data_IF_174205317368
#
_entry.id   IF_174205317368
#
_cell.length_a   1.000
_cell.length_b   1.000
_cell.length_c   1.000
_cell.angle_alpha   90.00
_cell.angle_beta   90.00
_cell.angle_gamma   90.00
#
_symmetry.space_group_name_H-M   'P 1'
#
loop_
_entity.id
_entity.type
_entity.pdbx_description
1 polymer ?
#
# COMPACT_ATOMS: atom_id res chain seq x y z
N UNK A 1 -55.68 -42.27 -19.32
CA UNK A 1 -55.98 -40.92 -19.50
C UNK A 1 -56.52 -39.68 -19.09
N UNK A 2 -57.11 -40.25 -17.51
CA UNK A 2 -58.01 -38.88 -17.16
C UNK A 2 -56.70 -37.77 -16.11
N UNK A 3 -55.83 -38.79 -15.61
CA UNK A 3 -55.13 -37.93 -14.41
C UNK A 3 -54.22 -37.34 -15.23
N UNK A 4 -53.96 -37.32 -16.62
CA UNK A 4 -52.46 -36.75 -17.31
C UNK A 4 -52.12 -35.17 -17.20
N UNK A 5 -53.46 -34.81 -17.58
CA UNK A 5 -53.92 -33.20 -17.21
C UNK A 5 -53.60 -32.42 -15.76
N UNK A 6 -53.87 -33.38 -14.83
CA UNK A 6 -53.87 -33.17 -13.59
C UNK A 6 -52.31 -33.16 -13.39
N UNK A 7 -51.50 -33.99 -13.48
CA UNK A 7 -50.41 -34.14 -12.89
C UNK A 7 -49.52 -32.93 -13.52
N UNK A 8 -49.72 -32.65 -15.03
CA UNK A 8 -49.14 -31.53 -15.95
C UNK A 8 -49.71 -30.04 -15.53
N UNK A 9 -50.84 -29.93 -14.65
CA UNK A 9 -51.10 -28.83 -14.12
C UNK A 9 -50.48 -28.42 -12.50
N UNK A 10 -50.68 -29.88 -11.92
CA UNK A 10 -49.46 -29.96 -10.46
C UNK A 10 -48.22 -29.63 -10.68
N UNK A 11 -47.49 -29.90 -12.11
CA UNK A 11 -45.91 -29.49 -12.55
C UNK A 11 -46.16 -28.06 -12.66
N UNK A 12 -46.95 -27.38 -13.45
CA UNK A 12 -46.67 -26.25 -13.79
C UNK A 12 -47.26 -25.28 -12.50
N UNK A 13 -48.09 -25.25 -11.91
CA UNK A 13 -48.16 -25.03 -10.48
C UNK A 13 -47.35 -25.06 -9.50
N UNK A 14 -45.98 -25.95 -9.19
CA UNK A 14 -44.85 -25.73 -8.97
C UNK A 14 -44.14 -25.05 -9.57
N UNK A 15 -43.69 -25.36 -10.54
CA UNK A 15 -43.03 -24.39 -11.58
C UNK A 15 -43.32 -22.83 -11.50
N UNK A 16 -44.45 -22.81 -11.17
CA UNK A 16 -44.77 -20.95 -10.90
C UNK A 16 -44.45 -20.78 -9.38
N UNK A 17 -44.58 -21.85 -8.28
CA UNK A 17 -44.46 -21.20 -7.31
C UNK A 17 -42.97 -21.32 -6.81
N UNK A 18 -42.03 -21.87 -7.70
CA UNK A 18 -41.03 -21.78 -7.84
C UNK A 18 -40.30 -20.71 -8.53
N UNK A 19 -41.25 -20.02 -9.52
CA UNK A 19 -40.63 -19.14 -10.12
C UNK A 19 -40.99 -17.41 -8.75
N UNK A 20 -41.90 -17.76 -8.23
CA UNK A 20 -42.16 -16.44 -7.83
C UNK A 20 -41.92 -16.33 -6.20
N UNK A 21 -41.57 -17.53 -5.45
CA UNK A 21 -41.14 -17.26 -4.15
C UNK A 21 -40.02 -17.82 -3.79
N UNK A 22 -38.93 -17.35 -4.83
CA UNK A 22 -37.45 -17.24 -4.44
C UNK A 22 -37.44 -15.86 -3.82
N UNK A 23 -37.75 -15.23 -2.43
CA UNK A 23 -37.23 -14.02 -2.35
C UNK A 23 -35.75 -13.68 -3.92
N UNK A 24 -35.78 -12.69 -4.28
CA UNK A 24 -34.49 -12.29 -4.44
C UNK A 24 -33.60 -12.29 -3.44
N UNK A 25 -32.63 -13.16 -3.41
CA UNK A 25 -31.34 -12.92 -2.40
C UNK A 25 -30.19 -12.71 -3.18
N UNK A 26 -30.69 -10.96 -3.03
CA UNK A 26 -29.33 -10.80 -3.69
C UNK A 26 -28.23 -11.51 -3.11
N UNK A 27 -27.47 -11.99 -3.87
CA UNK A 27 -25.89 -12.79 -3.61
C UNK A 27 -25.19 -11.19 -3.33
N UNK A 28 -25.44 -10.63 -2.59
CA UNK A 28 -24.21 -9.99 -1.04
C UNK A 28 -24.20 -11.33 -0.27
N UNK A 29 -23.47 -12.22 -1.00
CA UNK A 29 -22.21 -13.44 -0.25
C UNK A 29 -21.69 -12.52 -0.11
N UNK A 30 -21.33 -13.21 1.32
CA UNK A 30 -20.35 -12.69 2.78
C UNK A 30 -19.18 -14.04 1.81
N UNK A 31 -18.91 -13.51 0.79
CA UNK A 31 -17.67 -14.42 0.30
C UNK A 31 -16.97 -14.65 1.75
N UNK A 32 -16.76 -15.84 2.19
CA UNK A 32 -15.69 -16.18 3.44
C UNK A 32 -14.34 -16.19 2.54
N UNK A 33 -13.54 -15.03 2.36
CA UNK A 33 -12.44 -14.97 1.32
C UNK A 33 -12.21 -16.46 1.92
N UNK A 34 -11.54 -17.47 0.71
CA UNK A 34 -11.01 -18.51 0.93
C UNK A 34 -9.54 -18.46 0.56
N UNK A 35 -8.72 -18.87 0.70
CA UNK A 35 -7.00 -18.95 0.33
C UNK A 35 -6.78 -19.35 -0.63
N UNK A 36 -6.25 -18.01 -1.52
CA UNK A 36 -5.85 -18.57 -2.91
C UNK A 36 -4.81 -19.51 -2.72
N UNK A 37 -4.67 -20.03 -3.84
CA UNK A 37 -3.19 -20.79 -4.27
C UNK A 37 -2.07 -19.54 -4.43
N UNK A 38 -0.79 -19.78 -3.45
CA UNK A 38 0.04 -18.74 -3.78
C UNK A 38 0.99 -19.61 -4.57
N UNK A 39 0.93 -20.11 -5.83
CA UNK A 39 1.62 -20.18 -7.08
C UNK A 39 2.97 -19.03 -7.61
N UNK A 40 4.07 -19.57 -8.08
CA UNK A 40 5.80 -19.08 -8.40
C UNK A 40 6.04 -19.68 -9.85
N UNK A 41 5.21 -19.38 -10.80
CA UNK A 41 5.58 -19.97 -11.66
C UNK A 41 6.88 -20.21 -12.35
N UNK A 42 7.48 -21.44 -12.72
CA UNK A 42 9.26 -21.40 -12.59
C UNK A 42 9.37 -20.52 -14.17
N UNK A 43 10.55 -19.46 -14.12
CA UNK A 43 10.84 -18.62 -15.20
C UNK A 43 9.75 -17.14 -14.68
N UNK A 44 8.76 -17.08 -13.64
CA UNK A 44 8.70 -15.40 -13.53
C UNK A 44 9.38 -14.63 -13.03
N UNK A 45 9.68 -13.29 -12.86
CA UNK A 45 10.75 -12.31 -13.10
C UNK A 45 9.73 -12.01 -11.58
N UNK A 46 11.21 -11.70 -10.74
CA UNK A 46 11.22 -11.07 -9.12
C UNK A 46 12.13 -10.24 -9.09
N UNK A 47 11.93 -9.08 -9.71
CA UNK A 47 12.94 -7.84 -9.62
C UNK A 47 13.28 -7.46 -8.34
N UNK A 48 14.25 -7.87 -7.67
CA UNK A 48 14.05 -6.99 -6.56
C UNK A 48 14.55 -5.30 -6.23
N UNK A 49 13.75 -5.06 -5.05
CA UNK A 49 14.43 -3.59 -4.81
C UNK A 49 13.18 -2.84 -5.12
N UNK A 50 13.04 -1.61 -4.40
CA UNK A 50 12.51 -0.25 -4.64
C UNK A 50 12.77 0.64 -5.35
N UNK A 51 11.90 1.65 -6.45
CA UNK A 51 12.42 2.28 -7.12
C UNK A 51 13.45 4.02 -6.54
N UNK A 52 14.14 4.82 -6.62
CA UNK A 52 14.63 5.51 -5.61
C UNK A 52 13.39 6.77 -5.90
N UNK A 53 12.50 6.62 -5.56
CA UNK A 53 11.35 7.59 -5.44
C UNK A 53 10.37 7.22 -4.49
N UNK A 54 10.73 8.09 -3.17
CA UNK A 54 9.44 8.21 -1.86
C UNK A 54 8.78 9.50 -2.25
N UNK A 55 7.55 9.13 -1.59
CA UNK A 55 7.23 10.65 -1.04
C UNK A 55 6.67 10.42 0.28
N UNK A 56 6.52 11.67 1.15
CA UNK A 56 5.64 11.63 1.91
C UNK A 56 4.17 12.88 2.38
N UNK A 57 3.41 12.21 2.75
CA UNK A 57 2.33 12.55 3.23
C UNK A 57 2.32 13.25 4.58
N UNK A 58 2.06 14.33 5.21
CA UNK A 58 1.62 14.80 6.58
C UNK A 58 0.44 13.98 7.41
N UNK A 59 0.18 13.67 8.38
CA UNK A 59 -1.32 13.29 8.48
C UNK A 59 -2.02 14.46 8.94
N UNK A 60 -1.63 15.72 8.74
CA UNK A 60 -2.40 16.80 9.33
C UNK A 60 -2.68 17.17 8.00
N UNK A 61 -2.19 17.35 7.03
CA UNK A 61 -2.56 17.68 5.92
C UNK A 61 -3.49 17.25 4.83
N UNK A 62 -3.89 15.72 5.36
CA UNK A 62 -5.34 14.49 4.57
C UNK A 62 -6.61 14.81 5.56
N UNK A 63 -7.64 14.88 5.18
CA UNK A 63 -8.99 14.55 5.98
C UNK A 63 -8.94 12.92 5.14
N UNK A 64 -8.88 12.48 4.30
CA UNK A 64 -9.08 10.85 4.05
C UNK A 64 -7.69 10.27 4.03
N UNK A 65 -7.74 8.66 4.00
CA UNK A 65 -6.57 7.91 3.64
C UNK A 65 -6.70 6.85 3.06
N UNK A 66 -6.62 6.26 2.27
CA UNK A 66 -6.97 5.02 1.63
C UNK A 66 -6.94 4.00 2.64
N UNK A 67 -7.61 3.10 2.75
CA UNK A 67 -7.67 2.36 3.71
C UNK A 67 -8.39 0.88 3.28
N UNK A 68 -7.71 -0.36 3.62
CA UNK A 68 -8.18 -1.62 3.18
C UNK A 68 -9.65 -2.15 3.96
N UNK A 69 -10.74 -2.54 3.14
CA UNK A 69 -11.93 -3.03 2.79
C UNK A 69 -12.05 -3.47 4.48
N UNK A 70 -13.02 -2.86 4.85
CA UNK A 70 -13.61 -3.42 6.06
C UNK A 70 -14.29 -5.02 5.95
N UNK A 71 -15.09 -5.12 4.56
CA UNK A 71 -15.34 -6.67 4.58
C UNK A 71 -14.44 -6.73 2.93
N UNK A 72 -13.44 -7.60 3.32
CA UNK A 72 -12.39 -8.19 1.92
C UNK A 72 -13.63 -9.22 1.19
N UNK A 73 -13.86 -9.07 -0.14
CA UNK A 73 -14.98 -10.17 -0.80
C UNK A 73 -14.02 -10.64 -1.81
N UNK A 74 -12.52 -10.02 -2.13
CA UNK A 74 -11.51 -11.02 -3.09
C UNK A 74 -10.53 -11.23 -1.88
N UNK A 75 -9.24 -12.20 -2.45
CA UNK A 75 -7.96 -12.32 -2.03
C UNK A 75 -7.40 -11.02 -1.83
N UNK A 76 -7.46 -10.49 -2.60
CA UNK A 76 -6.61 -8.77 -3.10
C UNK A 76 -6.88 -8.08 -2.45
N UNK A 77 -8.49 -8.08 -1.57
CA UNK A 77 -8.73 -6.97 -1.19
C UNK A 77 -8.16 -7.09 0.50
N UNK A 78 -7.55 -8.07 0.93
CA UNK A 78 -6.78 -8.02 2.23
C UNK A 78 -5.49 -7.12 2.02
N UNK A 79 -5.00 -6.78 0.86
CA UNK A 79 -3.51 -5.71 0.91
C UNK A 79 -4.16 -4.59 0.16
N UNK A 80 -4.96 -4.57 -0.65
CA UNK A 80 -5.20 -3.45 -1.57
C UNK A 80 -6.43 -2.85 -0.64
N UNK A 81 -5.53 -1.23 -0.42
CA UNK A 81 -6.44 -0.07 -0.20
C UNK A 81 -7.40 0.64 -1.49
N UNK A 82 -8.73 1.21 -0.57
CA UNK A 82 -9.74 1.41 -1.57
C UNK A 82 -9.66 2.63 -0.81
N UNK A 83 -10.03 4.09 -1.95
CA UNK A 83 -10.04 4.86 -2.20
C UNK A 83 -8.78 5.42 -2.20
N UNK A 84 -8.86 6.86 -1.89
CA UNK A 84 -7.51 7.92 -2.45
C UNK A 84 -7.61 9.07 -1.34
N UNK A 85 -6.19 9.63 -1.10
CA UNK A 85 -5.85 11.10 0.01
C UNK A 85 -6.64 11.38 -0.71
N UNK A 86 -7.41 12.48 0.27
CA UNK A 86 -8.16 13.43 0.42
C UNK A 86 -7.64 14.55 1.08
N UNK A 87 -6.81 15.99 0.75
CA UNK A 87 -6.05 16.57 1.26
C UNK A 87 -7.11 18.14 2.06
N UNK A 88 -6.38 18.43 3.06
CA UNK A 88 -7.01 19.66 3.75
C UNK A 88 -7.48 20.83 2.82
N UNK A 89 -6.16 21.06 2.02
CA UNK A 89 -5.99 22.19 1.37
C UNK A 89 -6.13 21.26 -0.09
N UNK A 90 -6.65 22.70 -1.10
CA UNK A 90 -7.24 21.95 -2.70
C UNK A 90 -5.94 22.32 -3.16
N UNK A 91 -5.38 21.40 -3.97
CA UNK A 91 -4.02 20.96 -4.62
C UNK A 91 -2.49 20.72 -4.05
N UNK A 92 -3.08 20.72 -2.67
CA UNK A 92 -1.80 20.38 -2.09
C UNK A 92 -1.41 18.59 -2.91
N UNK A 93 0.15 18.38 -3.00
CA UNK A 93 0.68 17.17 -3.39
C UNK A 93 1.31 16.41 -2.57
N UNK A 94 1.85 14.88 -2.36
CA UNK A 94 2.56 14.69 -1.86
C UNK A 94 4.33 15.10 -1.78
N UNK A 95 4.86 15.40 -0.65
CA UNK A 95 6.43 15.79 -0.69
C UNK A 95 7.34 14.52 -1.27
N UNK A 96 7.62 14.96 -2.32
CA UNK A 96 8.78 14.25 -3.03
C UNK A 96 10.14 14.30 -2.78
N UNK A 97 10.46 12.57 -2.56
CA UNK A 97 11.97 12.86 -1.73
C UNK A 97 12.76 11.73 -2.89
N UNK A 98 13.44 12.09 -3.42
CA UNK A 98 14.60 11.41 -3.97
C UNK A 98 15.58 10.41 -3.11
N UNK A 99 15.33 8.95 -3.18
CA UNK A 99 16.31 7.97 -2.78
C UNK A 99 17.21 7.68 -3.68
N UNK A 100 18.48 7.39 -3.03
CA UNK A 100 19.69 6.65 -3.65
C UNK A 100 19.47 5.61 -4.42
N UNK A 101 19.25 5.14 -5.72
CA UNK A 101 18.86 3.33 -6.45
C UNK A 101 19.75 2.43 -4.64
N UNK A 102 18.86 1.63 -4.94
CA UNK A 102 19.21 0.26 -3.87
C UNK A 102 19.53 1.02 -2.62
N UNK A 103 18.98 1.68 -2.15
CA UNK A 103 18.90 2.14 -0.82
C UNK A 103 17.77 1.79 -0.05
N UNK A 104 16.74 1.79 -1.04
CA UNK A 104 15.82 2.13 0.12
C UNK A 104 15.01 0.54 -0.09
N UNK A 105 14.45 0.17 1.42
CA UNK A 105 14.47 -0.98 1.95
C UNK A 105 13.44 -1.30 2.70
N UNK A 106 12.55 -2.34 2.56
CA UNK A 106 11.17 -2.58 3.65
C UNK A 106 11.17 -3.92 3.91
N UNK A 107 10.58 -4.28 4.89
CA UNK A 107 10.54 -5.01 5.97
C UNK A 107 9.19 -5.33 6.51
N UNK A 108 8.57 -6.35 6.73
CA UNK A 108 7.37 -6.80 6.90
C UNK A 108 7.51 -7.67 8.35
N UNK A 109 7.99 -7.54 9.48
CA UNK A 109 7.78 -8.54 11.03
C UNK A 109 6.58 -9.00 11.63
N UNK A 110 6.34 -9.74 11.74
CA UNK A 110 5.05 -10.26 13.09
C UNK A 110 5.42 -10.02 13.85
N UNK A 111 4.50 -8.94 14.79
CA UNK A 111 4.38 -8.69 16.31
C UNK A 111 3.46 -9.23 16.94
N UNK A 112 3.36 -8.93 18.60
CA UNK A 112 1.87 -9.14 19.41
C UNK A 112 2.14 -10.46 19.82
N UNK A 113 1.35 -10.64 21.08
CA UNK A 113 1.05 -12.10 21.32
C UNK A 113 -0.25 -12.86 20.58
N UNK A 114 -0.28 -14.20 20.84
CA UNK A 114 -1.47 -15.19 20.62
C UNK A 114 -2.93 -14.43 20.59
N UNK A 115 -3.46 -14.51 19.12
CA UNK A 115 -4.36 -14.42 19.26
C UNK A 115 -4.74 -12.06 19.14
N UNK A 116 -3.27 -11.90 19.08
CA UNK A 116 -3.04 -9.85 18.73
C UNK A 116 -1.93 -9.87 18.00
N UNK A 117 -2.00 -11.17 17.09
CA UNK A 117 -1.08 -10.62 15.98
C UNK A 117 -1.07 -9.67 15.10
N UNK A 118 -0.19 -8.79 14.83
CA UNK A 118 0.07 -7.77 13.69
C UNK A 118 1.73 -7.74 12.84
N UNK A 119 1.52 -6.15 12.28
CA UNK A 119 3.17 -6.88 11.29
C UNK A 119 3.79 -5.11 12.00
N UNK A 120 4.93 -5.30 12.18
CA UNK A 120 5.47 -3.85 12.26
C UNK A 120 6.32 -4.03 11.16
N UNK A 121 6.15 -3.22 10.79
CA UNK A 121 6.73 -2.40 9.06
C UNK A 121 7.65 -1.28 9.51
N UNK A 122 9.49 -1.85 9.04
CA UNK A 122 10.28 -1.05 9.06
C UNK A 122 11.12 -1.22 7.85
N UNK A 123 11.36 0.21 7.45
CA UNK A 123 12.53 0.15 6.18
C UNK A 123 13.21 1.49 6.30
N UNK A 124 14.24 1.76 5.31
CA UNK A 124 15.36 2.86 5.47
C UNK A 124 15.24 3.08 3.83
N UNK A 125 15.84 4.29 3.67
CA UNK A 125 16.23 5.13 1.92
C UNK A 125 17.07 6.29 2.75
N UNK A 126 18.35 6.50 1.90
CA UNK A 126 19.32 7.04 1.78
C UNK A 126 19.22 8.46 0.40
N UNK A 127 19.02 9.58 1.34
CA UNK A 127 19.08 11.00 0.27
C UNK A 127 20.94 11.56 0.34
N UNK A 128 21.24 11.88 -0.46
CA UNK A 128 22.56 12.18 -0.72
C UNK A 128 22.65 14.08 -0.53
N UNK A 129 23.67 14.11 0.23
CA UNK A 129 24.35 15.63 0.24
C UNK A 129 23.95 16.16 1.42
N UNK A 130 24.07 17.43 1.36
CA UNK A 130 23.74 18.66 3.05
C UNK A 130 23.01 19.27 2.75
N UNK A 131 22.22 19.51 1.63
CA UNK A 131 21.64 21.42 1.07
C UNK A 131 20.66 21.45 2.19
N UNK A 132 20.33 22.77 2.14
CA UNK A 132 19.38 23.32 3.54
C UNK A 132 18.25 22.46 3.44
N UNK A 133 17.70 22.61 2.20
CA UNK A 133 16.33 21.83 2.12
C UNK A 133 16.20 20.34 2.67
N UNK A 134 16.73 19.52 2.42
CA UNK A 134 16.93 18.51 2.82
C UNK A 134 17.10 18.16 4.31
N UNK A 135 18.30 19.46 5.11
CA UNK A 135 17.90 19.46 6.47
C UNK A 135 16.70 20.06 7.06
N UNK A 136 16.19 20.73 6.56
CA UNK A 136 14.83 21.33 6.94
C UNK A 136 13.17 20.34 6.93
N UNK A 137 14.05 19.81 5.87
CA UNK A 137 12.93 19.08 5.72
C UNK A 137 13.28 17.71 6.92
N UNK A 138 14.56 17.11 7.05
CA UNK A 138 15.19 16.15 8.47
C UNK A 138 14.71 16.58 9.32
N UNK A 139 14.63 17.96 9.78
CA UNK A 139 14.25 18.93 11.07
C UNK A 139 12.43 18.53 11.71
N UNK A 140 11.70 18.96 10.38
CA UNK A 140 10.06 18.59 10.57
C UNK A 140 9.66 17.32 10.30
N UNK A 141 10.52 16.37 9.57
CA UNK A 141 9.51 15.06 9.77
C UNK A 141 9.88 13.97 10.95
N UNK A 142 10.91 14.13 11.47
CA UNK A 142 11.24 13.64 12.68
C UNK A 142 10.09 13.87 13.96
N UNK A 143 9.64 14.41 13.86
CA UNK A 143 8.56 14.74 14.74
C UNK A 143 6.99 14.75 13.91
N UNK A 144 6.88 14.46 12.74
CA UNK A 144 5.72 14.36 12.31
C UNK A 144 5.18 13.67 11.58
N UNK A 145 3.88 12.78 11.96
CA UNK A 145 3.59 11.78 11.84
C UNK A 145 2.38 11.64 10.28
N UNK A 146 3.02 10.95 9.69
CA UNK A 146 2.39 10.67 8.30
C UNK A 146 2.16 9.29 7.68
N UNK A 147 2.26 9.35 6.24
CA UNK A 147 2.50 8.39 5.04
C UNK A 147 3.73 8.44 4.34
N UNK A 148 3.93 7.17 4.43
CA UNK A 148 5.20 6.82 3.25
C UNK A 148 4.57 6.49 1.98
N UNK A 149 5.17 6.55 0.64
CA UNK A 149 4.13 5.97 -0.72
C UNK A 149 5.80 5.24 -1.21
N UNK A 150 5.93 4.33 -1.22
CA UNK A 150 7.01 4.05 -2.09
C UNK A 150 6.68 2.61 -3.42
N UNK A 151 7.85 2.77 -4.30
CA UNK A 151 6.94 1.90 -5.35
C UNK A 151 8.53 0.79 -6.02
N UNK A 152 7.77 -0.29 -5.99
CA UNK A 152 8.58 -1.14 -7.44
C UNK A 152 7.73 -1.17 -8.48
N UNK A 153 8.97 -2.55 -9.56
CA UNK A 153 8.04 -2.68 -10.60
C UNK A 153 6.44 -2.83 -10.82
N UNK A 154 6.07 -2.88 -9.67
CA UNK A 154 4.51 -4.01 -9.83
C UNK A 154 3.49 -3.17 -9.30
N UNK A 155 3.96 -2.85 -7.98
CA UNK A 155 2.50 -1.67 -7.38
C UNK A 155 3.63 -0.59 -6.17
N UNK A 156 2.19 0.46 -6.16
CA UNK A 156 2.70 1.32 -4.60
C UNK A 156 2.20 0.79 -3.62
N UNK A 157 3.07 0.73 -2.62
CA UNK A 157 2.92 0.39 -1.47
C UNK A 157 2.65 2.23 -0.34
N UNK A 158 1.90 2.02 -0.03
CA UNK A 158 1.41 2.63 1.33
C UNK A 158 2.00 2.06 2.81
N UNK A 159 2.46 2.96 3.22
CA UNK A 159 3.26 2.96 4.63
C UNK A 159 2.28 3.75 5.91
N UNK A 160 2.16 3.10 6.81
CA UNK A 160 0.97 3.78 7.59
C UNK A 160 -0.23 3.78 7.36
N UNK A 161 -0.96 3.77 8.33
CA UNK A 161 -2.57 3.70 7.92
C UNK A 161 -3.21 4.63 9.15
N UNK A 162 -4.54 5.23 8.85
CA UNK A 162 -5.48 5.77 9.49
C UNK A 162 -5.31 5.35 11.16
N UNK A 163 -5.27 6.11 11.78
CA UNK A 163 -4.63 5.87 13.71
C UNK A 163 -3.52 5.32 13.99
N UNK A 164 -2.86 4.74 12.71
CA UNK A 164 -1.36 4.11 12.92
C UNK A 164 -0.37 5.01 11.91
N UNK A 165 -0.40 6.47 12.05
CA UNK A 165 0.62 6.66 11.16
C UNK A 165 2.17 6.28 11.51
N UNK A 166 3.03 6.53 9.73
CA UNK A 166 4.31 5.94 10.12
C UNK A 166 5.00 7.47 10.46
N UNK A 167 6.19 7.04 11.16
CA UNK A 167 7.41 7.52 12.16
C UNK A 167 8.21 7.69 11.40
N UNK A 168 8.66 9.00 11.24
CA UNK A 168 10.26 8.75 10.35
C UNK A 168 11.36 9.46 11.09
N UNK A 169 12.40 8.76 11.42
CA UNK A 169 13.52 9.72 11.92
C UNK A 169 14.68 9.77 10.87
N UNK A 170 15.43 10.57 11.07
CA UNK A 170 16.38 11.25 10.31
C UNK A 170 17.72 11.25 10.76
N UNK A 171 19.04 10.58 10.30
CA UNK A 171 20.06 10.88 10.79
C UNK A 171 20.84 11.39 9.41
N UNK A 172 21.70 12.41 9.80
CA UNK A 172 23.39 12.95 8.76
C UNK A 172 24.57 12.13 9.57
N UNK A 173 25.15 11.88 8.11
CA UNK A 173 26.70 11.83 7.98
C UNK A 173 26.97 12.36 7.11
N UNK A 174 28.39 12.82 7.60
CA UNK A 174 29.45 13.91 6.75
C UNK A 174 30.01 13.11 5.58
N UNK A 175 30.69 11.59 6.06
CA UNK A 175 31.70 10.98 5.72
C UNK A 175 32.95 11.29 6.46
N UNK A 176 33.95 10.42 6.84
CA UNK A 176 35.40 10.73 7.01
C UNK A 176 35.97 10.51 5.69
N UNK A 177 36.18 10.15 5.17
CA UNK A 177 36.86 9.92 4.23
C UNK A 177 36.18 10.27 2.24
N UNK A 178 36.88 11.05 1.65
CA UNK A 178 36.17 11.45 0.23
C UNK A 178 35.93 9.85 -0.81
N UNK A 179 35.61 9.12 -0.46
CA UNK A 179 35.06 7.98 -0.60
C UNK A 179 33.82 7.37 0.05
N UNK A 180 33.08 8.20 1.70
CA UNK A 180 32.27 7.72 1.73
C UNK A 180 30.94 8.51 1.75
N UNK A 181 29.97 7.95 1.91
CA UNK A 181 28.43 8.53 1.44
C UNK A 181 28.35 9.60 2.78
N UNK A 182 28.02 10.80 1.80
CA UNK A 182 27.71 12.11 2.74
C UNK A 182 26.12 12.16 2.24
N UNK A 183 24.94 12.17 3.28
CA UNK A 183 23.90 12.26 2.96
C UNK A 183 23.07 12.10 4.37
N UNK A 184 21.59 12.33 3.67
CA UNK A 184 20.88 11.33 4.79
C UNK A 184 20.18 10.46 4.52
N UNK A 185 20.22 9.70 6.24
CA UNK A 185 19.30 8.29 6.22
C UNK A 185 18.08 8.43 6.86
N UNK A 186 16.85 7.68 6.01
CA UNK A 186 15.72 8.06 6.63
C UNK A 186 15.39 7.05 7.33
N UNK A 187 14.77 6.77 8.33
CA UNK A 187 14.33 5.30 8.88
C UNK A 187 13.18 5.20 9.18
N UNK A 188 12.12 4.39 8.95
CA UNK A 188 11.13 4.51 9.27
C UNK A 188 10.01 3.13 9.94
N UNK A 189 9.17 3.68 10.35
CA UNK A 189 8.73 2.39 11.13
C UNK A 189 6.89 2.74 10.99
N UNK A 190 6.09 1.85 10.99
CA UNK A 190 4.40 1.90 11.49
C UNK A 190 4.15 0.33 11.91
N UNK A 191 2.95 0.88 12.28
CA UNK A 191 2.02 -0.61 13.09
C UNK A 191 1.27 -1.02 11.82
N UNK A 192 0.80 -2.27 11.47
CA UNK A 192 -0.05 -2.75 10.17
C UNK A 192 -0.91 -4.46 10.63
N UNK A 193 -1.98 -3.73 10.38
CA UNK A 193 -2.93 -5.28 9.84
C UNK A 193 -2.29 -6.23 9.11
N UNK A 194 -1.71 -5.50 7.60
CA UNK A 194 -1.19 -6.64 7.04
C UNK A 194 0.62 -6.16 6.39
N UNK A 195 1.15 -7.34 5.83
CA UNK A 195 2.32 -7.31 5.90
C UNK A 195 2.64 -6.58 4.53
N UNK A 196 1.74 -5.72 3.73
CA UNK A 196 1.86 -5.20 2.75
C UNK A 196 0.78 -4.48 2.96
N UNK A 197 0.55 -3.12 2.12
CA UNK A 197 -0.64 -2.45 1.63
C UNK A 197 -0.41 -1.70 0.40
N UNK A 198 -0.98 -2.19 -0.48
CA UNK A 198 -1.16 -1.63 -1.87
C UNK A 198 -2.22 -0.67 -2.25
N UNK A 199 -1.69 0.56 -3.16
CA UNK A 199 -2.78 1.50 -3.85
C UNK A 199 -3.46 1.42 -4.48
N UNK A 200 -4.63 0.75 -4.20
CA UNK A 200 -6.16 0.38 -5.15
C UNK A 200 -6.06 1.46 -5.87
N UNK A 201 -5.61 3.23 -5.78
CA UNK A 201 -5.30 4.08 -6.85
C UNK A 201 -4.13 4.68 -6.59
N UNK A 202 -3.44 4.54 -7.10
CA UNK A 202 -1.57 4.77 -7.04
C UNK A 202 -1.66 6.30 -7.30
N UNK A 203 -0.60 7.12 -6.80
CA UNK A 203 -0.44 8.30 -6.69
C UNK A 203 0.56 8.21 -7.86
N UNK A 204 0.44 9.62 -8.84
CA UNK A 204 1.77 9.88 -9.79
C UNK A 204 2.50 10.10 -9.69
N UNK A 205 3.50 9.40 -9.09
CA UNK A 205 5.01 9.40 -8.47
C UNK A 205 6.06 10.30 -9.50
N UNK A 206 5.60 10.09 -11.02
CA UNK A 206 6.71 10.27 -12.23
C UNK A 206 6.12 11.70 -12.51
N UNK A 207 4.99 12.56 -11.78
CA UNK A 207 4.66 13.72 -12.38
C UNK A 207 5.19 14.60 -11.15
N UNK A 208 5.31 14.12 -9.95
CA UNK A 208 6.27 14.83 -8.41
C UNK A 208 7.55 15.25 -9.06
N UNK A 209 8.19 14.04 -9.73
CA UNK A 209 9.70 14.10 -10.18
C UNK A 209 9.94 14.54 -11.12
N UNK A 210 9.11 15.20 -11.78
CA UNK A 210 9.49 15.95 -13.25
C UNK A 210 10.35 17.13 -13.14
N UNK A 211 11.46 17.68 -13.83
CA UNK A 211 12.68 18.25 -13.68
C UNK A 211 13.39 18.14 -12.51
N UNK A 212 13.75 16.72 -11.59
CA UNK A 212 14.45 16.22 -10.99
C UNK A 212 15.75 15.13 -11.62
N UNK A 213 16.68 15.14 -11.63
CA UNK A 213 17.64 14.39 -12.09
C UNK A 213 17.16 12.77 -11.86
N UNK A 214 17.23 12.03 -12.87
CA UNK A 214 17.24 10.59 -12.81
C UNK A 214 18.48 10.26 -12.22
N UNK A 215 17.85 9.12 -11.20
CA UNK A 215 18.81 8.11 -10.39
C UNK A 215 19.96 7.58 -11.05
N UNK A 216 21.01 8.08 -10.81
CA UNK A 216 21.94 7.53 -11.55
C UNK A 216 22.07 5.88 -11.10
N UNK A 217 22.62 5.52 -12.41
CA UNK A 217 22.41 3.85 -13.01
C UNK A 217 23.72 3.44 -11.74
N UNK A 218 23.33 2.61 -11.22
CA UNK A 218 24.31 2.23 -10.21
C UNK A 218 25.67 1.35 -10.96
N UNK A 219 26.40 1.89 -11.49
CA UNK A 219 27.49 1.44 -12.44
C UNK A 219 27.88 -0.03 -11.71
N UNK A 220 27.39 -0.97 -11.22
CA UNK A 220 28.30 -1.97 -10.54
C UNK A 220 26.84 -3.09 -10.00
N UNK A 221 26.00 -3.08 -10.74
CA UNK A 221 25.48 -4.94 -10.20
C UNK A 221 25.96 -5.55 -11.49
#
# INVERSE_FOLDING_TARGET
MKNINKILALLFFIVLICAFCVPDMSIEGVMCAAFAPVFWPAGSDNMGGYKGRVAFIPESSVTKVPALPKVPKEVADFVTAEGAFTFVKSGDKPTPIYATRATVGYKAEIQGETDCKSYKITGEFFHPGSKIDAAAFARQICNTPGYLLIENDEHQQLIGQEGYPCMVTASFDGGKAPADKRGWSFTFEADSVAPMIVMGTPVDLSELFTGVASTPENPGS
#
